data_IF_745812634730
#
_entry.id   IF_745812634730
#
_cell.length_a   1.000
_cell.length_b   1.000
_cell.length_c   1.000
_cell.angle_alpha   90.00
_cell.angle_beta   90.00
_cell.angle_gamma   90.00
#
_symmetry.space_group_name_H-M   'P 1'
#
loop_
_entity.id
_entity.type
_entity.pdbx_description
1 polymer ?
#
# COMPACT_ATOMS: atom_id res chain seq x y z
N UNK A 1 3.27 11.36 -2.14
CA UNK A 1 3.93 11.01 -1.32
C UNK A 1 4.65 9.41 -1.50
N UNK A 2 6.31 9.33 -1.72
CA UNK A 2 6.36 7.80 -1.49
C UNK A 2 6.20 7.91 -0.03
N UNK A 3 5.97 6.70 0.42
CA UNK A 3 5.17 6.50 2.03
C UNK A 3 7.13 6.18 2.28
N UNK A 4 7.16 7.17 3.33
CA UNK A 4 8.43 7.04 4.13
C UNK A 4 8.02 5.88 5.44
N UNK A 5 8.52 4.77 5.15
CA UNK A 5 8.37 3.81 6.22
C UNK A 5 9.45 3.66 6.82
N UNK A 6 9.64 4.46 8.35
CA UNK A 6 10.18 4.17 9.61
C UNK A 6 10.24 2.62 10.23
N UNK A 7 11.60 2.02 9.60
CA UNK A 7 11.77 0.74 10.15
C UNK A 7 13.04 1.05 11.42
N UNK A 8 13.21 0.96 12.43
CA UNK A 8 14.20 0.48 13.03
C UNK A 8 15.37 -0.64 13.15
N UNK A 9 15.79 -1.28 12.52
CA UNK A 9 17.05 -2.90 12.54
C UNK A 9 18.36 -2.50 13.46
N UNK A 10 18.25 -2.74 14.46
CA UNK A 10 19.62 -2.86 14.93
C UNK A 10 20.41 -3.96 14.50
N UNK A 11 21.71 -3.59 13.49
CA UNK A 11 21.80 -4.90 12.74
C UNK A 11 23.55 -4.96 13.49
N UNK A 12 23.10 -5.55 14.81
CA UNK A 12 24.83 -6.26 14.93
C UNK A 12 25.35 -7.49 14.10
N UNK A 13 26.62 -7.99 13.67
CA UNK A 13 26.98 -8.22 12.75
C UNK A 13 26.84 -9.72 12.19
N UNK A 14 27.22 -9.33 10.79
CA UNK A 14 27.24 -10.96 9.97
C UNK A 14 27.60 -12.95 10.79
N UNK A 15 26.62 -13.16 10.09
CA UNK A 15 27.08 -14.48 9.26
C UNK A 15 26.26 -15.73 9.28
N UNK A 16 25.76 -16.50 8.10
CA UNK A 16 25.38 -17.59 7.66
C UNK A 16 23.87 -17.54 7.64
N UNK A 17 24.14 -19.18 6.47
CA UNK A 17 22.96 -19.15 6.34
C UNK A 17 21.81 -20.19 7.29
N UNK A 18 20.88 -20.59 7.15
CA UNK A 18 20.20 -21.94 7.56
C UNK A 18 18.96 -21.61 8.87
N UNK A 19 17.88 -22.24 8.68
CA UNK A 19 16.51 -22.77 9.20
C UNK A 19 15.49 -21.45 9.74
N UNK A 20 14.09 -21.95 9.35
CA UNK A 20 13.02 -21.33 9.67
C UNK A 20 12.92 -22.41 10.84
N UNK A 21 13.67 -21.70 12.31
CA UNK A 21 14.19 -22.15 13.66
C UNK A 21 12.79 -20.58 14.02
N UNK A 22 12.23 -21.56 15.12
CA UNK A 22 11.49 -21.01 15.95
C UNK A 22 11.95 -19.33 16.44
N UNK A 23 11.76 -18.21 16.48
CA UNK A 23 11.75 -17.10 16.56
C UNK A 23 12.80 -16.96 17.96
N UNK A 24 14.00 -16.08 17.54
CA UNK A 24 14.69 -16.34 19.10
C UNK A 24 13.99 -15.33 19.97
N UNK A 25 14.15 -16.30 21.00
CA UNK A 25 13.51 -15.34 22.68
C UNK A 25 14.14 -13.50 22.85
N UNK A 26 14.78 -13.15 22.20
CA UNK A 26 15.09 -11.83 22.38
C UNK A 26 15.20 -11.07 20.60
N UNK A 27 14.50 -11.71 19.91
CA UNK A 27 14.21 -10.87 18.60
C UNK A 27 12.72 -9.76 19.14
N UNK A 28 13.42 -8.70 18.54
CA UNK A 28 12.37 -7.32 18.78
C UNK A 28 12.45 -7.19 17.18
N UNK A 29 11.15 -7.18 16.67
CA UNK A 29 10.67 -6.90 15.18
C UNK A 29 10.49 -5.58 14.96
N UNK A 30 11.36 -4.79 13.78
CA UNK A 30 11.43 -3.39 13.58
C UNK A 30 10.13 -2.67 13.94
N UNK A 31 10.29 -1.62 14.25
CA UNK A 31 8.92 -0.66 14.54
C UNK A 31 8.57 -0.34 13.05
N UNK A 32 7.46 -0.75 12.91
CA UNK A 32 6.68 0.04 10.96
C UNK A 32 5.92 1.21 11.59
N UNK A 33 6.57 2.32 11.34
CA UNK A 33 5.69 3.33 11.13
C UNK A 33 5.06 3.68 9.47
N UNK A 34 3.70 3.44 9.04
CA UNK A 34 3.31 3.55 8.14
C UNK A 34 2.79 5.18 7.94
N UNK A 35 2.73 5.91 6.81
CA UNK A 35 2.06 7.01 6.36
C UNK A 35 1.49 6.99 4.80
N UNK A 36 1.05 7.59 4.63
CA UNK A 36 0.38 7.77 3.09
C UNK A 36 -1.45 7.58 2.87
N UNK A 37 -1.80 7.25 1.89
CA UNK A 37 -2.38 7.81 1.27
C UNK A 37 -3.76 5.78 1.51
N UNK A 38 -4.89 5.63 0.67
CA UNK A 38 -5.26 4.43 0.46
C UNK A 38 -4.68 3.35 0.07
N UNK A 39 -3.56 3.47 -0.42
CA UNK A 39 -2.28 2.36 -0.38
C UNK A 39 -1.94 1.71 0.80
N UNK A 40 -1.56 2.39 2.00
CA UNK A 40 -1.28 2.51 2.99
C UNK A 40 -2.14 2.08 4.10
N UNK A 41 -3.57 2.80 4.00
CA UNK A 41 -4.81 2.75 4.64
C UNK A 41 -5.39 1.08 5.52
N UNK A 42 -5.70 0.64 6.04
CA UNK A 42 -5.62 -0.39 6.86
C UNK A 42 -6.78 -0.75 7.31
N UNK A 43 -7.63 0.81 7.88
CA UNK A 43 -8.90 1.12 8.45
C UNK A 43 -8.82 2.56 9.62
N UNK A 44 -7.68 3.20 8.82
CA UNK A 44 -7.85 4.37 9.45
C UNK A 44 -9.23 5.45 9.50
N UNK A 45 -9.73 5.02 8.10
CA UNK A 45 -10.89 5.88 7.18
C UNK A 45 -12.16 5.17 8.14
N UNK A 46 -12.26 4.38 9.00
CA UNK A 46 -13.08 3.82 9.08
C UNK A 46 -13.73 4.31 10.49
N UNK A 47 -12.47 5.25 11.24
CA UNK A 47 -12.78 6.07 12.46
C UNK A 47 -13.35 7.81 11.82
N UNK A 48 -12.98 7.93 10.73
CA UNK A 48 -13.31 8.84 10.29
C UNK A 48 -14.50 10.01 9.62
N UNK A 49 -14.99 10.77 9.84
CA UNK A 49 -16.15 11.27 8.79
C UNK A 49 -15.79 11.71 7.70
N UNK A 50 -16.07 10.51 6.70
CA UNK A 50 -15.65 10.68 5.19
C UNK A 50 -16.26 9.63 4.78
N UNK A 51 -16.55 9.70 3.04
CA UNK A 51 -17.15 8.94 2.50
C UNK A 51 -16.00 8.02 1.45
N UNK A 52 -14.76 8.17 1.46
CA UNK A 52 -13.63 7.37 1.46
C UNK A 52 -13.78 6.15 2.47
N UNK A 53 -14.04 5.04 1.97
CA UNK A 53 -13.65 3.77 3.62
C UNK A 53 -13.83 2.54 2.12
N UNK A 54 -13.11 1.47 2.91
CA UNK A 54 -13.10 0.62 2.51
C UNK A 54 -13.51 -0.63 3.79
N UNK A 55 -14.78 -0.45 4.00
CA UNK A 55 -14.96 -0.95 5.29
C UNK A 55 -16.53 -1.43 4.79
N UNK A 56 -16.81 -1.46 3.49
CA UNK A 56 -17.95 -2.42 2.91
C UNK A 56 -17.87 -3.05 1.93
N UNK A 57 -18.41 -4.11 1.40
CA UNK A 57 -17.79 -5.24 0.11
C UNK A 57 -18.04 -4.43 -0.79
N UNK A 58 -17.58 -4.71 -1.54
CA UNK A 58 -16.29 -6.23 -1.82
C UNK A 58 -14.77 -6.27 -0.95
N UNK A 59 -14.66 -4.78 -0.42
CA UNK A 59 -13.15 -4.97 0.00
C UNK A 59 -12.99 -6.23 1.55
N UNK A 60 -11.97 -7.20 1.35
CA UNK A 60 -11.78 -7.48 2.19
C UNK A 60 -12.17 -9.25 1.23
N UNK A 61 -12.68 -9.31 0.10
CA UNK A 61 -13.09 -10.29 -0.52
C UNK A 61 -12.29 -11.67 0.06
N UNK A 62 -11.31 -11.37 -0.56
CA UNK A 62 -10.12 -12.78 -0.38
C UNK A 62 -9.40 -13.18 1.19
N UNK A 63 -10.18 -11.96 2.11
CA UNK A 63 -9.78 -12.33 3.40
C UNK A 63 -10.37 -13.62 3.57
N UNK A 64 -9.67 -14.40 4.83
CA UNK A 64 -10.00 -15.89 5.34
C UNK A 64 -11.45 -15.58 5.79
N UNK A 65 -12.00 -14.33 6.19
CA UNK A 65 -13.39 -14.10 6.96
C UNK A 65 -14.31 -13.89 5.54
N UNK A 66 -13.78 -13.09 4.79
CA UNK A 66 -14.64 -12.59 3.36
C UNK A 66 -15.24 -10.90 3.81
N UNK A 67 -14.48 -10.71 5.05
CA UNK A 67 -15.26 -9.16 5.47
C UNK A 67 -14.52 -7.91 5.06
N UNK A 68 -15.26 -7.15 5.28
CA UNK A 68 -14.60 -5.81 5.16
C UNK A 68 -13.46 -5.63 5.90
N UNK A 69 -11.88 -5.63 5.45
CA UNK A 69 -10.41 -5.55 6.43
C UNK A 69 -10.48 -3.77 6.48
N UNK A 70 -11.03 -2.93 6.18
CA UNK A 70 -10.56 -1.52 5.98
C UNK A 70 -9.05 -1.19 5.03
N UNK A 71 -9.07 -2.15 4.64
CA UNK A 71 -8.32 -2.30 3.42
C UNK A 71 -8.67 -2.12 1.82
N UNK A 72 -8.35 -0.54 1.54
CA UNK A 72 -8.68 -0.28 0.02
C UNK A 72 -7.98 -1.10 -1.34
N UNK A 73 -8.48 -2.94 -0.56
CA UNK A 73 -7.83 -3.68 -1.55
C UNK A 73 -8.85 -5.13 -1.64
N UNK A 74 -8.50 -6.01 -2.22
CA UNK A 74 -9.55 -7.35 -2.18
C UNK A 74 -9.39 -8.40 -0.76
N UNK A 75 -7.95 -7.80 -0.42
CA UNK A 75 -7.61 -8.37 0.91
C UNK A 75 -6.15 -7.82 1.57
N UNK A 76 -4.88 -8.02 0.79
CA UNK A 76 -4.01 -7.13 1.12
C UNK A 76 -3.46 -5.75 0.96
N UNK A 77 -2.47 -4.97 1.63
CA UNK A 77 -2.08 -3.73 1.32
C UNK A 77 -1.17 -3.90 1.85
N UNK A 78 -0.05 -2.92 1.10
CA UNK A 78 1.65 -2.57 1.13
C UNK A 78 2.11 -2.85 2.28
N UNK A 79 1.38 -2.22 3.41
CA UNK A 79 1.63 -2.53 5.03
C UNK A 79 1.74 -3.97 4.92
N UNK A 80 1.28 -4.83 4.96
CA UNK A 80 0.92 -6.10 5.45
C UNK A 80 2.16 -6.93 4.63
N UNK A 81 2.31 -6.85 3.39
CA UNK A 81 3.46 -7.86 2.66
C UNK A 81 4.89 -7.37 3.19
N UNK A 82 4.92 -5.73 3.92
CA UNK A 82 6.02 -5.16 4.24
C UNK A 82 6.35 -6.02 6.12
N UNK A 83 5.57 -6.03 6.65
CA UNK A 83 4.95 -6.71 8.09
C UNK A 83 5.70 -8.09 7.77
N UNK A 84 5.15 -8.95 6.35
CA UNK A 84 5.84 -10.12 6.20
C UNK A 84 7.03 -10.33 6.21
N UNK A 85 7.66 -9.45 5.54
CA UNK A 85 9.11 -8.70 5.27
C UNK A 85 10.14 -9.03 6.81
N UNK A 86 9.39 -8.04 7.27
CA UNK A 86 9.96 -7.82 8.65
C UNK A 86 9.87 -8.68 10.24
N UNK A 87 9.13 -9.86 9.99
CA UNK A 87 9.03 -10.94 10.53
C UNK A 87 7.92 -10.48 11.46
N UNK A 88 6.86 -9.14 11.20
CA UNK A 88 6.21 -8.56 12.41
C UNK A 88 4.55 -8.29 11.94
N UNK A 89 3.94 -7.81 12.84
CA UNK A 89 2.54 -7.97 12.79
C UNK A 89 2.44 -6.85 11.89
N UNK A 90 1.12 -6.50 11.09
CA UNK A 90 0.92 -5.22 10.09
C UNK A 90 0.47 -4.02 11.24
N UNK A 91 1.13 -3.03 11.36
CA UNK A 91 0.29 -2.04 12.50
C UNK A 91 -0.65 -1.71 11.98
N UNK A 92 -1.16 -1.52 13.47
CA UNK A 92 -2.87 -1.03 13.57
C UNK A 92 -3.07 0.25 13.54
N UNK A 93 -4.24 0.59 12.77
CA UNK A 93 -4.54 2.14 12.10
C UNK A 93 -4.46 3.22 13.35
N UNK A 94 -3.44 3.84 13.57
CA UNK A 94 -3.35 5.22 14.46
C UNK A 94 -4.88 5.29 15.20
N UNK A 95 -5.95 5.53 14.45
CA UNK A 95 -7.29 5.49 15.13
C UNK A 95 -7.91 4.43 15.68
N UNK A 96 -7.81 3.49 15.77
CA UNK A 96 -8.06 2.48 16.35
C UNK A 96 -8.24 2.36 17.78
N UNK A 97 -9.48 1.96 18.61
CA UNK A 97 -9.21 1.98 19.78
C UNK A 97 -8.53 0.93 20.65
N UNK A 98 -8.26 0.50 19.74
CA UNK A 98 -7.18 -0.97 19.65
C UNK A 98 -5.69 -0.77 19.77
N UNK A 99 -5.15 0.32 19.41
CA UNK A 99 -3.91 0.90 19.33
C UNK A 99 -3.70 1.71 20.53
N UNK A 100 -2.87 0.93 21.26
CA UNK A 100 -2.45 1.34 22.73
C UNK A 100 -1.08 1.42 22.94
N UNK A 101 -0.64 2.03 24.05
CA UNK A 101 1.06 2.29 24.36
C UNK A 101 2.24 1.15 23.92
N UNK A 102 1.61 -0.16 24.38
CA UNK A 102 2.86 -0.90 24.33
C UNK A 102 2.41 -1.75 22.68
N UNK A 103 0.96 -1.31 21.80
CA UNK A 103 1.40 -2.01 20.56
C UNK A 103 2.00 -0.94 19.40
N UNK A 104 1.76 0.53 19.95
CA UNK A 104 2.57 1.43 19.05
C UNK A 104 4.04 1.51 19.11
N UNK A 105 4.62 0.21 20.35
CA UNK A 105 6.24 0.27 20.17
C UNK A 105 6.43 -0.73 19.18
N UNK A 106 5.24 -1.34 18.26
CA UNK A 106 5.80 -2.39 17.38
C UNK A 106 5.39 -1.51 15.77
N UNK A 107 4.53 -0.68 15.88
CA UNK A 107 4.47 0.47 14.48
C UNK A 107 3.21 1.25 15.09
N UNK A 108 2.81 1.86 13.80
CA UNK A 108 1.41 2.59 13.66
C UNK A 108 1.09 2.95 12.79
N UNK A 109 0.27 2.78 12.01
CA UNK A 109 -0.55 3.13 10.70
C UNK A 109 -1.01 4.46 10.41
N UNK A 110 -0.48 5.36 9.91
CA UNK A 110 -1.14 6.88 9.95
C UNK A 110 -1.54 7.05 8.34
N UNK A 111 -1.74 5.90 7.38
CA UNK A 111 -1.97 6.29 6.07
C UNK A 111 -3.64 6.57 5.99
N UNK A 112 -4.19 7.27 5.70
CA UNK A 112 -6.15 7.82 5.13
C UNK A 112 -5.75 7.44 4.22
N UNK A 113 -6.79 7.28 3.27
CA UNK A 113 -7.80 7.16 1.77
C UNK A 113 -8.14 8.67 1.70
N UNK A 114 -7.64 9.43 0.46
CA UNK A 114 -8.41 10.30 -0.05
C UNK A 114 -7.37 11.75 0.48
N UNK A 115 -6.05 11.66 1.58
CA UNK A 115 -4.91 12.37 1.92
C UNK A 115 -4.45 12.44 0.60
N UNK A 116 -4.58 13.55 -0.29
CA UNK A 116 -3.68 14.27 -1.24
C UNK A 116 -2.63 15.03 -1.00
N UNK A 117 -1.80 15.28 -1.78
CA UNK A 117 -0.38 15.85 -1.31
C UNK A 117 -1.03 17.52 -1.30
N UNK A 118 -1.70 18.15 -1.42
CA UNK A 118 -2.08 19.07 -1.76
C UNK A 118 -4.16 19.31 -1.44
N UNK A 119 -4.48 20.56 -0.67
CA UNK A 119 -5.91 20.51 0.23
C UNK A 119 -6.63 20.85 -0.99
N UNK A 120 -6.30 20.71 -2.32
CA UNK A 120 -6.78 21.06 -3.52
C UNK A 120 -6.84 19.49 -4.29
N UNK A 121 -6.09 19.33 -4.31
CA UNK A 121 -5.50 17.46 -4.95
C UNK A 121 -6.24 16.61 -3.88
N UNK A 122 -6.77 16.62 -2.79
CA UNK A 122 -7.13 15.83 -1.86
C UNK A 122 -8.80 15.01 -2.83
N UNK A 123 -9.18 15.91 -3.37
CA UNK A 123 -10.59 16.45 -3.95
C UNK A 123 -10.52 15.62 -5.10
N UNK A 124 -9.51 15.45 -5.96
CA UNK A 124 -9.13 15.46 -7.20
C UNK A 124 -8.82 14.12 -7.60
N UNK A 125 -10.19 13.52 -7.96
CA UNK A 125 -9.76 11.85 -8.55
C UNK A 125 -10.13 12.30 -10.14
N UNK A 126 -9.40 13.02 -10.82
CA UNK A 126 -8.94 13.36 -11.96
C UNK A 126 -7.59 13.50 -12.91
N UNK A 127 -6.63 12.49 -12.78
CA UNK A 127 -5.99 12.97 -12.90
C UNK A 127 -5.35 12.07 -14.82
N UNK A 128 -7.04 11.64 -15.21
CA UNK A 128 -7.08 11.09 -16.65
C UNK A 128 -7.56 11.70 -17.71
N UNK A 129 -6.55 11.80 -18.80
CA UNK A 129 -6.77 12.46 -20.25
C UNK A 129 -8.58 11.72 -20.66
N UNK A 130 -9.49 12.53 -21.52
CA UNK A 130 -10.52 11.62 -21.80
C UNK A 130 -9.96 10.03 -23.13
N UNK A 131 -8.80 9.73 -23.07
CA UNK A 131 -8.09 8.83 -23.39
C UNK A 131 -7.87 7.66 -22.40
N UNK A 132 -8.15 8.10 -21.27
CA UNK A 132 -7.63 7.15 -20.04
C UNK A 132 -6.01 7.14 -19.67
N UNK A 133 -5.45 8.04 -20.21
CA UNK A 133 -3.90 8.47 -20.16
C UNK A 133 -3.84 9.24 -18.85
N UNK A 134 -2.64 9.19 -18.30
CA UNK A 134 -2.21 9.90 -17.19
C UNK A 134 -1.62 11.34 -17.52
N UNK A 135 -2.10 12.30 -16.77
CA UNK A 135 -1.57 13.61 -16.78
C UNK A 135 -0.15 13.58 -16.83
N UNK A 136 0.27 14.04 -18.10
CA UNK A 136 1.87 14.21 -18.30
C UNK A 136 2.62 15.03 -16.92
N UNK A 137 1.91 16.77 -16.77
CA UNK A 137 1.96 17.15 -15.71
C UNK A 137 2.54 16.46 -14.56
N UNK A 138 1.36 15.80 -13.70
CA UNK A 138 0.89 14.97 -13.12
C UNK A 138 2.22 14.07 -12.55
N UNK A 139 2.31 13.06 -13.72
CA UNK A 139 3.15 12.10 -13.70
C UNK A 139 4.54 12.65 -13.78
N UNK A 140 5.35 13.58 -14.23
CA UNK A 140 6.78 14.72 -13.77
C UNK A 140 6.70 14.92 -12.50
N UNK A 141 5.39 15.79 -11.83
CA UNK A 141 5.56 16.27 -10.59
C UNK A 141 5.78 15.31 -9.61
N UNK A 142 5.10 14.13 -9.57
CA UNK A 142 5.65 13.00 -8.51
C UNK A 142 6.88 12.08 -9.09
N UNK A 143 6.96 11.96 -10.36
CA UNK A 143 8.78 12.00 -10.41
C UNK A 143 9.93 12.23 -9.69
N UNK A 144 9.80 14.08 -9.67
CA UNK A 144 10.40 14.91 -8.85
C UNK A 144 10.36 14.97 -7.42
N UNK A 145 9.12 14.72 -6.98
CA UNK A 145 9.02 14.41 -5.51
C UNK A 145 9.79 12.94 -5.28
N UNK A 146 9.34 11.65 -5.83
CA UNK A 146 9.80 10.42 -5.36
C UNK A 146 11.80 10.51 -5.22
N UNK A 147 11.84 11.45 -6.49
CA UNK A 147 13.52 11.23 -6.32
C UNK A 147 14.10 11.93 -5.30
N UNK A 148 13.38 13.20 -5.12
CA UNK A 148 13.96 14.28 -3.67
C UNK A 148 13.59 13.39 -2.22
N UNK A 149 12.48 11.95 -2.05
CA UNK A 149 12.28 11.22 -1.09
C UNK A 149 12.99 10.50 -0.46
N UNK A 150 13.55 9.64 -1.98
CA UNK A 150 14.13 8.69 -2.45
C UNK A 150 16.28 9.26 -1.47
N UNK A 151 16.23 10.34 -1.74
CA UNK A 151 17.43 10.81 -1.85
C UNK A 151 17.30 11.23 -0.30
N UNK A 152 16.26 11.88 0.68
CA UNK A 152 15.85 12.07 1.83
C UNK A 152 16.19 10.70 2.56
N UNK A 153 15.51 9.78 2.16
CA UNK A 153 15.35 8.40 3.20
C UNK A 153 16.45 7.88 2.82
N UNK A 154 17.25 7.96 2.42
CA UNK A 154 19.06 7.23 2.04
C UNK A 154 20.03 8.23 2.92
N UNK A 155 19.77 9.33 2.97
CA UNK A 155 20.20 10.38 4.10
C UNK A 155 19.90 10.07 5.85
N UNK A 156 18.53 10.14 5.77
CA UNK A 156 18.13 9.46 6.80
C UNK A 156 18.97 8.01 7.40
N UNK A 157 18.68 7.26 6.49
CA UNK A 157 19.28 5.88 6.63
C UNK A 157 21.10 5.65 7.54
N UNK A 158 21.80 6.81 6.48
CA UNK A 158 22.88 7.03 7.15
C UNK A 158 23.37 8.01 7.98
N UNK A 159 22.67 8.40 8.82
CA UNK A 159 22.44 9.60 9.98
C UNK A 159 22.27 8.66 11.10
N UNK A 160 20.86 7.95 10.92
CA UNK A 160 20.58 7.30 12.21
C UNK A 160 20.66 6.23 12.40
N UNK A 161 21.37 5.11 11.44
CA UNK A 161 21.45 3.62 12.28
C UNK A 161 20.12 3.66 11.73
N UNK A 162 19.28 4.04 11.10
CA UNK A 162 17.26 3.20 11.15
C UNK A 162 17.28 2.91 9.90
N UNK A 163 16.78 1.58 9.32
CA UNK A 163 15.97 1.48 8.08
C UNK A 163 14.98 2.30 7.78
N UNK A 164 14.79 3.25 7.20
CA UNK A 164 13.72 4.07 6.38
C UNK A 164 13.93 3.49 5.38
N UNK A 165 12.02 3.22 5.27
CA UNK A 165 12.29 2.19 3.15
C UNK A 165 11.34 3.18 3.31
N UNK A 166 11.31 3.75 1.74
CA UNK A 166 10.78 4.56 0.99
C UNK A 166 9.79 3.72 0.22
N UNK A 167 8.55 3.01 0.79
CA UNK A 167 8.17 2.04 0.48
C UNK A 167 7.06 2.72 -0.48
N UNK A 168 6.86 1.96 -2.07
CA UNK A 168 5.85 2.53 -3.33
C UNK A 168 6.10 4.15 -3.55
N UNK A 169 7.39 4.23 -4.58
CA UNK A 169 7.26 5.13 -5.86
C UNK A 169 6.02 4.27 -6.71
N UNK A 170 4.87 5.10 -6.06
CA UNK A 170 3.14 4.41 -7.34
C UNK A 170 3.59 4.37 -8.36
N UNK A 171 4.43 5.38 -8.81
CA UNK A 171 4.52 5.53 -10.80
C UNK A 171 5.18 4.51 -11.36
N UNK A 172 6.54 4.53 -10.57
CA UNK A 172 7.99 3.22 -10.99
C UNK A 172 7.44 2.16 -10.98
N UNK A 173 6.22 1.55 -9.79
CA UNK A 173 5.37 0.32 -9.57
C UNK A 173 4.43 0.11 -10.81
N UNK A 174 3.73 1.10 -11.26
CA UNK A 174 2.58 1.12 -12.07
C UNK A 174 3.00 1.20 -13.04
N UNK A 175 4.62 1.85 -13.95
CA UNK A 175 5.14 1.88 -15.31
C UNK A 175 5.24 0.89 -15.16
N UNK A 176 5.81 -0.14 -14.30
CA UNK A 176 6.40 -1.34 -14.29
C UNK A 176 5.45 -2.33 -14.79
N UNK A 177 4.61 -2.83 -14.05
CA UNK A 177 3.27 -3.66 -14.14
C UNK A 177 2.58 -3.26 -15.47
N UNK A 178 2.23 -2.10 -16.00
CA UNK A 178 2.16 -1.59 -17.00
C UNK A 178 2.59 -2.10 -18.42
N UNK A 179 4.36 -1.98 -18.27
CA UNK A 179 5.42 -2.40 -19.38
C UNK A 179 5.29 -3.99 -19.50
N UNK A 180 5.12 -4.62 -18.23
CA UNK A 180 5.35 -6.05 -18.64
C UNK A 180 4.87 -6.53 -17.50
N UNK A 181 3.40 -6.60 -18.00
CA UNK A 181 2.65 -7.57 -16.63
C UNK A 181 2.15 -8.82 -16.61
N UNK A 182 3.34 -9.89 -17.90
CA UNK A 182 3.04 -10.95 -17.80
C UNK A 182 4.08 -11.54 -16.90
N UNK A 183 5.40 -11.04 -16.91
CA UNK A 183 6.51 -11.59 -16.07
C UNK A 183 5.85 -11.28 -14.59
N UNK A 184 4.52 -10.72 -14.05
CA UNK A 184 4.25 -10.87 -12.83
C UNK A 184 2.81 -11.72 -12.73
N UNK A 185 2.34 -12.04 -13.67
CA UNK A 185 1.26 -13.16 -13.81
C UNK A 185 0.29 -12.43 -14.11
N UNK A 186 0.19 -11.02 -14.26
CA UNK A 186 -0.98 -10.18 -14.51
C UNK A 186 -1.60 -9.87 -16.10
N UNK A 187 -2.62 -10.11 -16.74
CA UNK A 187 -3.09 -10.17 -18.03
C UNK A 187 -4.50 -8.59 -18.29
N UNK A 188 -4.57 -8.45 -17.24
CA UNK A 188 -5.45 -6.86 -17.04
C UNK A 188 -4.74 -5.60 -16.27
N UNK A 189 -4.20 -4.86 -17.02
CA UNK A 189 -3.64 -3.63 -16.77
C UNK A 189 -4.45 -1.77 -16.88
N UNK A 190 -6.22 -2.15 -17.46
CA UNK A 190 -6.50 -1.35 -17.62
C UNK A 190 -7.62 -1.15 -17.51
N UNK A 191 -8.20 -2.29 -17.13
CA UNK A 191 -9.90 -2.09 -16.54
C UNK A 191 -9.85 -2.61 -14.75
N UNK A 192 -10.18 -1.53 -14.00
CA UNK A 192 -10.10 -2.50 -12.75
C UNK A 192 -11.02 -3.61 -12.56
N UNK A 193 -10.81 -4.44 -11.32
CA UNK A 193 -11.99 -5.57 -11.35
C UNK A 193 -13.10 -5.28 -10.72
N UNK A 194 -13.03 -4.38 -9.49
CA UNK A 194 -14.30 -3.96 -8.94
C UNK A 194 -14.50 -2.61 -9.26
N UNK A 195 -15.56 -2.26 -10.02
CA UNK A 195 -16.27 -0.57 -9.91
C UNK A 195 -16.88 -0.78 -10.48
N UNK A 196 -17.19 0.37 -11.86
CA UNK A 196 -18.80 0.74 -12.33
C UNK A 196 -18.12 1.56 -13.87
N UNK A 197 -19.29 1.62 -14.78
CA UNK A 197 -18.30 2.57 -16.01
C UNK A 197 -17.73 1.91 -16.64
N UNK A 198 -17.19 3.05 -17.59
CA UNK A 198 -15.94 2.80 -18.65
C UNK A 198 -14.57 1.90 -17.69
N UNK A 199 -14.14 1.00 -17.93
CA UNK A 199 -12.68 0.25 -17.59
C UNK A 199 -13.13 0.16 -15.72
N UNK A 200 -14.09 0.41 -15.21
CA UNK A 200 -14.56 0.29 -14.06
C UNK A 200 -14.35 1.27 -13.33
N UNK A 201 -14.35 2.08 -13.94
CA UNK A 201 -13.39 3.28 -13.82
C UNK A 201 -14.03 4.30 -12.39
N UNK A 202 -15.23 4.38 -12.25
CA UNK A 202 -16.19 5.30 -11.57
C UNK A 202 -16.76 4.76 -10.05
N UNK A 203 -16.15 5.97 -9.43
CA UNK A 203 -16.23 6.07 -8.03
C UNK A 203 -15.44 4.81 -7.15
N UNK A 204 -16.18 4.73 -6.28
CA UNK A 204 -15.31 3.42 -4.96
C UNK A 204 -16.62 2.75 -5.28
N UNK A 205 -15.75 1.24 -5.08
CA UNK A 205 -16.28 -0.48 -4.93
C UNK A 205 -17.90 -0.01 -4.08
N UNK A 206 -18.74 -0.65 -4.58
CA UNK A 206 -19.83 -0.78 -3.52
C UNK A 206 -20.94 -2.13 -3.76
N UNK A 207 -21.34 -2.77 -3.06
CA UNK A 207 -21.81 -4.12 -3.20
C UNK A 207 -22.76 -3.82 -4.66
N UNK A 208 -22.90 -2.93 -5.57
CA UNK A 208 -24.22 -2.85 -6.55
C UNK A 208 -22.19 -2.90 -7.50
N UNK A 209 -21.24 -2.58 -7.50
CA UNK A 209 -19.97 -2.74 -8.46
C UNK A 209 -20.24 -4.06 -9.07
N UNK A 210 -19.47 -3.85 -10.42
CA UNK A 210 -19.02 -5.05 -11.18
C UNK A 210 -18.06 -5.58 -10.63
N UNK A 211 -17.77 -6.98 -10.50
CA UNK A 211 -16.02 -7.68 -10.13
C UNK A 211 -15.87 -8.85 -11.27
N UNK A 212 -14.55 -8.86 -11.52
CA UNK A 212 -13.94 -9.38 -11.94
C UNK A 212 -13.82 -10.49 -11.44
N UNK A 213 -13.92 -12.06 -12.66
CA UNK A 213 -13.92 -13.47 -12.47
C UNK A 213 -12.67 -13.87 -11.75
N UNK A 214 -11.37 -13.38 -12.30
CA UNK A 214 -10.22 -13.97 -11.35
C UNK A 214 -9.33 -12.56 -11.10
N UNK A 215 -9.32 -12.10 -9.47
CA UNK A 215 -8.55 -10.83 -9.21
C UNK A 215 -6.82 -11.19 -9.30
N UNK A 216 -6.49 -12.47 -9.50
CA UNK A 216 -5.18 -12.09 -9.79
C UNK A 216 -4.33 -12.56 -11.06
N UNK A 217 -5.57 -11.77 -12.20
CA UNK A 217 -5.35 -11.59 -13.27
C UNK A 217 -5.11 -10.21 -13.50
N UNK A 218 -5.62 -9.42 -12.26
CA UNK A 218 -5.59 -8.01 -12.26
C UNK A 218 -4.71 -6.93 -11.56
N UNK A 219 -4.40 -6.25 -12.28
CA UNK A 219 -3.83 -5.01 -11.28
C UNK A 219 -3.99 -4.31 -10.43
N UNK A 220 -5.17 -3.77 -10.79
CA UNK A 220 -6.10 -2.95 -10.24
C UNK A 220 -8.02 -3.65 -9.70
N UNK A 221 -7.68 -3.09 -7.88
CA UNK A 221 -8.77 -3.61 -7.44
C UNK A 221 -9.74 -2.89 -7.98
N UNK A 222 -9.30 -1.45 -7.32
CA UNK A 222 -10.59 -0.47 -7.74
C UNK A 222 -9.70 0.79 -8.60
N UNK A 223 -10.65 1.72 -9.40
CA UNK A 223 -9.68 2.49 -10.40
C UNK A 223 -8.27 3.52 -9.58
N UNK A 224 -8.00 3.17 -8.65
CA UNK A 224 -6.98 3.74 -7.86
C UNK A 224 -5.78 3.48 -7.03
N UNK A 225 -6.79 2.01 -6.47
CA UNK A 225 -5.93 1.02 -5.99
C UNK A 225 -5.75 -0.60 -6.08
N UNK A 226 -4.36 -1.01 -5.94
CA UNK A 226 -4.03 -2.41 -6.59
C UNK A 226 -4.56 -3.55 -6.00
N UNK A 227 -4.50 -4.54 -6.43
CA UNK A 227 -4.94 -6.05 -6.06
C UNK A 227 -4.04 -6.44 -5.39
N UNK A 228 -4.55 -7.47 -3.80
CA UNK A 228 -3.82 -7.78 -3.16
C UNK A 228 -2.18 -9.08 -4.21
N UNK A 229 -2.40 -9.37 -5.13
CA UNK A 229 -1.66 -9.75 -6.05
C UNK A 229 -0.69 -8.77 -6.61
N UNK A 230 -1.03 -8.35 -7.02
CA UNK A 230 0.46 -7.23 -7.51
C UNK A 230 1.43 -7.05 -6.09
N UNK A 231 1.08 -7.01 -5.07
CA UNK A 231 1.49 -6.49 -4.04
C UNK A 231 2.60 -7.61 -3.21
N UNK A 232 2.05 -9.28 -3.34
CA UNK A 232 2.62 -10.46 -3.57
C UNK A 232 3.55 -10.39 -4.74
N UNK A 233 3.76 -9.83 -5.69
CA UNK A 233 4.05 -10.41 -6.77
C UNK A 233 6.00 -9.38 -6.91
N UNK A 234 5.78 -8.60 -5.48
CA UNK A 234 6.85 -7.57 -5.88
C UNK A 234 7.97 -8.24 -5.20
N UNK A 235 9.62 -8.02 -5.80
CA UNK A 235 10.70 -8.58 -5.28
C UNK A 235 10.74 -8.54 -3.94
N UNK A 236 11.62 -9.29 -3.00
CA UNK A 236 11.84 -9.44 -1.31
C UNK A 236 12.61 -8.24 -1.70
N UNK A 237 12.77 -7.34 -0.43
CA UNK A 237 13.97 -6.52 -0.39
C UNK A 237 15.28 -7.46 0.31
N UNK A 238 16.21 -6.84 -0.44
CA UNK A 238 18.02 -7.59 -0.28
C UNK A 238 18.08 -7.63 1.21
#
# INVERSE_FOLDING_TARGET
MVGLVVGLAILLGCSLVDRVGAPDPGYVPPLLLVFGGSRGDSGNNNYLDTTVKADSPPYGIDSPTGQPTGRFSNYRNLPDFLSTYLDSEPPSPYLSPQLNGERLLYGANFASGGAGILNDTGLATRGSTAGGECDPELVNAASLFNSELNRLVQQLNGRLGLVFVAAANSVTLYTAFRSNPEAYGFTETRVACCGQGPYNGLGQCTPASNLCPNRDEYVFWDPTNPTTGLWGSLPKPS
#
